data_IF_560865195585
#
_entry.id   IF_560865195585
#
_cell.length_a   1.000
_cell.length_b   1.000
_cell.length_c   1.000
_cell.angle_alpha   90.00
_cell.angle_beta   90.00
_cell.angle_gamma   90.00
#
_symmetry.space_group_name_H-M   'P 1'
#
loop_
_entity.id
_entity.type
_entity.pdbx_description
1 polymer ?
#
# COMPACT_ATOMS: atom_id res chain seq x y z
N UNK A 1 0.14 -13.92 1.92
CA UNK A 1 0.52 -12.53 0.64
C UNK A 1 -0.74 -12.63 -0.14
N UNK A 2 -1.30 -11.43 -0.10
CA UNK A 2 -2.29 -11.37 -1.22
C UNK A 2 -1.62 -10.22 -1.74
N UNK A 3 -1.71 -10.76 -3.28
CA UNK A 3 -0.89 -9.51 -4.61
C UNK A 3 -1.68 -8.68 -5.63
N UNK A 4 -1.66 -7.98 -5.77
CA UNK A 4 -2.58 -7.13 -6.83
C UNK A 4 -2.09 -6.34 -7.75
N UNK A 5 -2.54 -6.13 -8.82
CA UNK A 5 -1.98 -4.94 -10.26
C UNK A 5 -2.77 -3.48 -9.65
N UNK A 6 -1.39 -2.52 -9.14
CA UNK A 6 -2.13 -1.78 -8.28
C UNK A 6 -1.74 -0.32 -9.28
N UNK A 7 -2.24 0.66 -9.73
CA UNK A 7 -1.61 2.35 -10.01
C UNK A 7 -0.66 2.69 -9.02
N UNK A 8 0.24 3.38 -9.45
CA UNK A 8 1.18 4.33 -8.31
C UNK A 8 0.86 5.30 -8.59
N UNK A 9 -0.11 6.51 -7.99
CA UNK A 9 -0.40 7.96 -8.22
C UNK A 9 0.55 8.54 -7.76
N UNK A 10 1.15 8.42 -6.66
CA UNK A 10 2.57 9.17 -6.39
C UNK A 10 3.41 8.10 -6.11
N UNK A 11 4.78 9.06 -6.18
CA UNK A 11 6.42 8.10 -5.81
C UNK A 11 6.76 9.23 -5.58
N UNK A 12 7.32 8.97 -4.16
CA UNK A 12 8.29 9.48 -3.06
C UNK A 12 9.87 9.15 -2.75
N UNK A 13 10.37 9.60 -3.25
CA UNK A 13 11.73 8.77 -2.75
C UNK A 13 12.29 9.43 -1.54
N UNK A 14 12.69 9.09 -0.16
CA UNK A 14 12.94 9.79 0.68
C UNK A 14 14.58 9.02 1.60
N UNK A 15 15.31 8.37 0.70
CA UNK A 15 16.59 8.08 0.72
C UNK A 15 16.69 6.44 0.31
N UNK A 16 16.66 5.74 1.43
CA UNK A 16 16.76 4.03 1.56
C UNK A 16 14.94 3.63 1.00
N UNK A 17 14.30 4.42 1.23
CA UNK A 17 13.13 4.16 1.18
C UNK A 17 12.38 5.05 0.54
N UNK A 18 11.05 4.20 -0.31
CA UNK A 18 10.30 4.86 -1.03
C UNK A 18 8.85 5.04 -0.88
N UNK A 19 8.28 6.00 -0.84
CA UNK A 19 6.88 6.21 -0.40
C UNK A 19 5.88 5.73 -1.62
N UNK A 20 4.99 4.79 -1.99
CA UNK A 20 4.20 4.64 -2.86
C UNK A 20 2.80 4.85 -2.82
N UNK A 21 2.09 5.85 -3.56
CA UNK A 21 0.59 6.53 -2.83
C UNK A 21 -0.13 5.37 -3.86
N UNK A 22 -1.61 4.62 -3.33
CA UNK A 22 -2.23 4.06 -4.71
C UNK A 22 -3.61 4.25 -4.00
N UNK A 23 -4.35 4.37 -4.96
CA UNK A 23 -6.28 4.34 -4.48
C UNK A 23 -6.47 2.58 -4.36
N UNK A 24 -7.26 2.49 -3.07
CA UNK A 24 -7.73 1.01 -3.30
C UNK A 24 -9.20 1.58 -2.41
N UNK A 25 -10.06 1.21 -3.09
CA UNK A 25 -11.70 1.12 -3.11
C UNK A 25 -11.78 2.50 -2.84
N UNK A 26 -11.13 3.53 -3.18
CA UNK A 26 -11.88 4.86 -3.24
C UNK A 26 -10.88 5.92 -1.72
N UNK A 27 -10.09 5.03 -1.46
CA UNK A 27 -9.11 5.02 -0.55
C UNK A 27 -7.62 4.94 -0.97
N UNK A 28 -6.87 6.47 0.21
CA UNK A 28 -5.54 6.26 -0.08
C UNK A 28 -5.00 5.30 0.79
N UNK A 29 -3.92 4.43 0.27
CA UNK A 29 -3.33 3.94 0.75
C UNK A 29 -1.81 4.28 0.51
N UNK A 30 -1.00 3.93 1.46
CA UNK A 30 0.28 4.99 1.18
C UNK A 30 1.74 2.87 1.75
N UNK A 31 2.15 3.11 0.83
CA UNK A 31 3.18 1.81 0.87
C UNK A 31 4.22 2.03 0.94
N UNK A 32 5.04 1.71 2.16
CA UNK A 32 6.67 2.33 2.19
C UNK A 32 7.65 0.86 1.83
N UNK A 33 8.33 0.97 0.74
CA UNK A 33 9.29 -0.09 -0.19
C UNK A 33 10.33 0.75 -0.46
N UNK A 34 11.19 -0.10 -0.78
CA UNK A 34 12.36 -0.21 -0.22
C UNK A 34 12.78 0.58 -2.02
N UNK A 35 13.90 1.39 -2.11
CA UNK A 35 14.18 2.32 -2.62
C UNK A 35 14.24 1.77 -4.21
N UNK A 36 15.21 0.67 -4.54
CA UNK A 36 15.31 -0.32 -5.56
C UNK A 36 13.62 -0.71 -6.11
N UNK A 37 12.70 -0.69 -5.84
CA UNK A 37 10.89 -1.15 -5.66
C UNK A 37 10.93 -0.88 -7.33
N UNK A 38 11.94 0.12 -7.59
CA UNK A 38 10.83 0.20 -9.11
C UNK A 38 9.23 0.95 -9.44
N UNK A 39 8.67 1.46 -8.50
CA UNK A 39 7.39 2.22 -8.35
C UNK A 39 7.88 3.79 -8.94
N UNK A 40 6.73 3.71 -9.81
CA UNK A 40 6.85 4.89 -10.40
C UNK A 40 5.47 5.38 -11.10
N UNK A 41 5.30 6.83 -10.76
CA UNK A 41 3.77 7.40 -10.94
C UNK A 41 3.64 7.24 -12.41
N UNK A 42 1.89 6.93 -12.25
CA UNK A 42 1.53 6.80 -13.50
C UNK A 42 1.61 4.86 -14.16
N UNK A 43 2.61 4.34 -13.87
CA UNK A 43 2.98 2.83 -14.13
C UNK A 43 1.51 2.36 -13.36
N UNK A 44 1.34 0.62 -13.66
CA UNK A 44 0.79 -0.26 -12.59
C UNK A 44 1.97 -1.24 -11.79
N UNK A 45 1.70 -1.75 -11.02
CA UNK A 45 2.52 -2.60 -10.47
C UNK A 45 1.70 -3.65 -9.78
N UNK A 46 2.68 -4.98 -9.78
CA UNK A 46 1.97 -5.83 -8.64
C UNK A 46 2.94 -5.63 -7.10
N UNK A 47 1.75 -4.63 -6.71
CA UNK A 47 1.76 -4.64 -5.39
C UNK A 47 1.46 -6.01 -4.46
N UNK A 48 2.36 -6.32 -3.15
CA UNK A 48 2.32 -7.23 -2.24
C UNK A 48 1.68 -6.86 -1.05
N UNK A 49 0.76 -7.36 -0.52
CA UNK A 49 -0.19 -6.80 0.88
C UNK A 49 0.43 -8.27 1.90
N UNK A 50 1.15 -8.02 2.85
CA UNK A 50 0.98 -8.99 4.08
C UNK A 50 -0.01 -8.89 4.81
N UNK A 51 -1.12 -10.07 4.47
CA UNK A 51 -2.28 -10.04 5.12
C UNK A 51 -1.53 -10.85 6.36
N UNK A 52 -0.44 -11.16 7.02
CA UNK A 52 -0.25 -11.35 8.01
C UNK A 52 -0.02 -10.23 9.29
N UNK A 53 0.04 -9.09 9.02
CA UNK A 53 0.27 -7.63 9.84
C UNK A 53 -0.69 -7.17 9.49
N UNK A 54 -2.39 -7.19 8.77
CA UNK A 54 -3.26 -7.14 8.90
C UNK A 54 -4.16 -6.60 10.26
N UNK A 55 -4.76 -5.89 10.15
CA UNK A 55 -5.37 -6.22 11.60
C UNK A 55 -7.01 -4.74 11.43
N UNK A 56 -8.02 -5.88 11.46
CA UNK A 56 -9.49 -5.84 10.89
C UNK A 56 -10.05 -5.22 12.23
N UNK A 57 -11.02 -4.24 12.34
CA UNK A 57 -12.08 -3.56 13.09
C UNK A 57 -13.25 -3.52 12.59
N UNK A 58 -14.16 -3.54 13.35
CA UNK A 58 -15.57 -3.41 13.59
C UNK A 58 -15.68 -1.82 13.00
N UNK A 59 -16.75 -1.67 11.87
CA UNK A 59 -16.97 -0.41 11.52
C UNK A 59 -17.70 0.16 12.71
N UNK A 60 -18.70 -0.61 13.11
CA UNK A 60 -19.82 0.42 14.38
C UNK A 60 -19.13 0.76 15.70
N UNK A 61 -18.38 -0.59 16.33
CA UNK A 61 -17.40 -0.54 18.31
C UNK A 61 -16.22 0.21 17.93
N UNK A 62 -15.84 -0.02 16.19
CA UNK A 62 -14.10 0.67 16.05
C UNK A 62 -13.47 -0.21 16.66
N UNK A 63 -14.06 -1.18 17.50
CA UNK A 63 -12.73 -2.60 18.10
C UNK A 63 -11.83 -3.40 17.43
N UNK A 64 -11.20 -3.44 17.74
CA UNK A 64 -10.00 -4.69 16.82
C UNK A 64 -10.87 -6.17 16.72
N UNK A 65 -10.88 -6.71 15.62
CA UNK A 65 -11.13 -8.30 15.48
C UNK A 65 -9.96 -8.43 15.33
N UNK A 66 -9.54 -9.06 16.23
CA UNK A 66 -8.36 -10.36 16.20
C UNK A 66 -8.59 -10.90 17.95
#
# INVERSE_FOLDING_TARGET
>A
LFQGECLIDVTEPTGADVFAIIELNGREVVGRMRSSCGAKAGEKLPVVFNMRHAVLFDPQTENRIG
#
